data_IF_090972489802
#
_entry.id   IF_090972489802
#
_cell.length_a   1.000
_cell.length_b   1.000
_cell.length_c   1.000
_cell.angle_alpha   90.00
_cell.angle_beta   90.00
_cell.angle_gamma   90.00
#
_symmetry.space_group_name_H-M   'P 1'
#
loop_
_entity.id
_entity.type
_entity.pdbx_description
1 polymer ?
#
# COMPACT_ATOMS: atom_id res chain seq x y z
N UNK A 1 -5.42 -39.02 30.86
CA UNK A 1 -6.96 -39.00 30.68
C UNK A 1 -7.53 -37.86 32.31
N UNK A 2 -7.13 -36.85 32.25
CA UNK A 2 -7.43 -36.56 33.26
C UNK A 2 -7.51 -34.97 33.36
N UNK A 3 -7.77 -34.36 31.69
CA UNK A 3 -7.86 -32.60 31.24
C UNK A 3 -9.65 -32.55 31.30
N UNK A 4 -10.19 -33.53 31.70
CA UNK A 4 -11.66 -33.27 31.84
C UNK A 4 -11.56 -32.81 33.20
N UNK A 5 -10.80 -33.14 34.32
CA UNK A 5 -11.27 -32.82 36.10
C UNK A 5 -11.24 -31.47 36.02
N UNK A 6 -10.04 -31.14 35.15
CA UNK A 6 -9.34 -29.68 35.88
C UNK A 6 -10.72 -28.30 35.34
N UNK A 7 -11.22 -28.67 33.96
CA UNK A 7 -12.71 -27.86 34.14
C UNK A 7 -13.48 -27.92 35.09
N UNK A 8 -13.78 -28.49 35.92
CA UNK A 8 -15.13 -28.87 36.89
C UNK A 8 -14.31 -27.88 38.09
N UNK A 9 -12.73 -27.52 38.44
CA UNK A 9 -12.92 -27.27 39.78
C UNK A 9 -12.60 -25.27 39.59
N UNK A 10 -12.48 -25.13 38.63
CA UNK A 10 -12.58 -23.44 38.24
C UNK A 10 -13.24 -22.94 37.07
N UNK A 11 -14.62 -22.65 37.29
CA UNK A 11 -15.46 -22.42 35.62
C UNK A 11 -14.46 -20.93 35.77
N UNK A 12 -13.82 -20.07 36.64
CA UNK A 12 -13.29 -18.79 36.24
C UNK A 12 -11.78 -18.58 34.89
N UNK A 13 -12.08 -19.66 35.58
CA UNK A 13 -10.41 -19.89 34.68
C UNK A 13 -10.42 -20.08 33.49
N UNK A 14 -11.63 -20.97 32.65
CA UNK A 14 -11.98 -21.02 31.25
C UNK A 14 -12.67 -19.91 30.92
N UNK A 15 -12.86 -19.01 31.43
CA UNK A 15 -13.56 -17.34 31.28
C UNK A 15 -12.77 -16.01 31.35
N UNK A 16 -11.28 -16.56 32.10
CA UNK A 16 -10.34 -15.89 32.43
C UNK A 16 -9.42 -15.58 31.01
N UNK A 17 -9.38 -16.54 29.83
CA UNK A 17 -8.79 -17.46 29.17
C UNK A 17 -9.37 -16.80 27.72
N UNK A 18 -10.73 -15.99 27.49
CA UNK A 18 -11.19 -15.38 26.69
C UNK A 18 -11.16 -14.20 27.01
N UNK A 19 -11.06 -13.38 28.05
CA UNK A 19 -11.15 -11.60 28.05
C UNK A 19 -9.81 -10.94 27.55
N UNK A 20 -8.61 -11.53 27.54
CA UNK A 20 -7.36 -10.95 27.29
C UNK A 20 -6.68 -12.09 26.20
N UNK A 21 -7.43 -12.73 24.95
CA UNK A 21 -7.14 -13.11 23.86
C UNK A 21 -6.81 -11.46 22.97
N UNK A 22 -6.06 -11.24 22.21
CA UNK A 22 -5.67 -10.55 21.05
C UNK A 22 -6.38 -10.78 19.75
N UNK A 23 -6.61 -10.15 19.19
CA UNK A 23 -6.81 -9.93 17.53
C UNK A 23 -6.57 -11.40 16.86
N UNK A 24 -5.27 -11.24 16.98
CA UNK A 24 -4.40 -12.21 16.56
C UNK A 24 -4.45 -13.31 17.44
N UNK A 25 -4.40 -13.76 18.42
CA UNK A 25 -4.81 -15.41 19.00
C UNK A 25 -5.85 -15.42 18.52
N UNK A 26 -7.11 -14.84 18.24
CA UNK A 26 -8.31 -15.27 18.00
C UNK A 26 -8.53 -15.44 16.85
N UNK A 27 -8.16 -15.01 16.13
CA UNK A 27 -8.12 -14.97 14.52
C UNK A 27 -7.43 -16.43 14.19
N UNK A 28 -5.99 -16.61 14.88
CA UNK A 28 -5.32 -17.76 14.51
C UNK A 28 -6.10 -18.94 15.05
N UNK A 29 -7.00 -18.72 16.16
CA UNK A 29 -7.99 -19.94 16.29
C UNK A 29 -8.77 -19.96 15.96
N UNK A 30 -9.83 -19.10 15.28
CA UNK A 30 -11.11 -19.36 14.46
C UNK A 30 -11.04 -19.58 13.30
N UNK A 31 -10.73 -18.70 12.36
CA UNK A 31 -10.19 -19.03 11.36
C UNK A 31 -9.61 -20.30 11.09
N UNK A 32 -9.76 -20.60 9.79
CA UNK A 32 -9.58 -21.60 8.58
C UNK A 32 -8.24 -21.01 7.91
N UNK A 33 -7.20 -22.16 7.99
CA UNK A 33 -6.61 -21.79 6.76
C UNK A 33 -6.46 -22.24 5.09
N UNK A 34 -6.79 -21.25 4.73
CA UNK A 34 -7.11 -21.03 3.07
C UNK A 34 -6.45 -22.01 2.71
N UNK A 35 -7.30 -22.52 1.98
CA UNK A 35 -6.96 -23.93 1.35
C UNK A 35 -6.04 -23.24 -0.09
N UNK A 36 -5.20 -24.44 -0.35
CA UNK A 36 -4.21 -24.37 -1.78
C UNK A 36 -5.42 -24.12 -2.71
N UNK A 37 -5.28 -22.79 -3.50
CA UNK A 37 -6.01 -22.82 -4.93
C UNK A 37 -7.57 -22.13 -4.63
N UNK A 38 -7.97 -21.87 -3.37
CA UNK A 38 -9.16 -21.31 -2.81
C UNK A 38 -9.06 -19.28 -3.21
N UNK A 39 -10.07 -19.08 -3.49
CA UNK A 39 -10.36 -17.21 -4.04
C UNK A 39 -9.56 -16.80 -3.42
N UNK A 40 -9.59 -17.19 -1.39
CA UNK A 40 -8.16 -16.59 -0.53
C UNK A 40 -6.76 -16.44 -0.46
N UNK A 41 -6.72 -17.42 -0.79
CA UNK A 41 -5.18 -18.22 -1.03
C UNK A 41 -4.76 -17.62 -2.04
N UNK A 42 -5.46 -17.57 -3.58
CA UNK A 42 -5.34 -16.60 -4.71
C UNK A 42 -4.95 -15.14 -4.71
N UNK A 43 -5.61 -14.43 -3.81
CA UNK A 43 -6.18 -12.84 -3.52
C UNK A 43 -6.22 -12.76 -1.56
N UNK A 44 -4.80 -12.34 -1.01
CA UNK A 44 -4.61 -12.30 0.60
C UNK A 44 -5.90 -11.12 0.84
N UNK A 45 -4.96 -9.90 -0.52
CA UNK A 45 -5.63 -8.25 -0.17
C UNK A 45 -7.68 -8.78 0.58
N UNK A 46 -8.27 -9.85 -1.14
CA UNK A 46 -9.41 -9.41 -0.53
C UNK A 46 -10.28 -10.54 0.81
N UNK A 47 -9.16 -11.62 1.38
CA UNK A 47 -9.47 -11.79 2.53
C UNK A 47 -9.24 -11.31 3.55
N UNK A 48 -8.33 -10.39 3.72
CA UNK A 48 -8.52 -9.11 5.01
C UNK A 48 -9.01 -8.40 4.87
N UNK A 49 -9.78 -8.12 3.55
CA UNK A 49 -10.95 -7.15 3.50
C UNK A 49 -12.15 -7.63 3.78
N UNK A 50 -12.64 -8.80 3.47
CA UNK A 50 -13.61 -9.38 4.42
C UNK A 50 -13.79 -9.57 5.64
N UNK A 51 -12.35 -9.85 6.34
CA UNK A 51 -12.29 -10.04 7.86
C UNK A 51 -12.53 -8.75 8.34
N UNK A 52 -12.22 -7.55 7.89
CA UNK A 52 -12.33 -6.17 8.25
C UNK A 52 -13.22 -5.98 9.71
N UNK A 53 -14.34 -6.52 9.60
CA UNK A 53 -15.34 -5.95 10.28
C UNK A 53 -15.51 -6.97 11.66
N UNK A 54 -14.22 -8.17 11.78
CA UNK A 54 -14.33 -8.92 12.52
C UNK A 54 -12.48 -8.62 13.50
N UNK A 55 -11.99 -8.13 12.53
CA UNK A 55 -10.89 -8.08 13.24
C UNK A 55 -10.35 -6.50 12.41
N UNK A 56 -10.59 -5.47 13.23
CA UNK A 56 -10.29 -4.22 12.99
C UNK A 56 -8.93 -3.66 12.60
N UNK A 57 -8.33 -4.12 13.79
CA UNK A 57 -6.81 -3.61 13.61
C UNK A 57 -5.96 -5.24 12.45
N UNK A 58 -6.19 -6.19 13.33
CA UNK A 58 -5.13 -7.17 12.78
C UNK A 58 -5.42 -7.15 11.18
N UNK A 59 -6.67 -6.80 10.41
CA UNK A 59 -7.14 -6.31 9.04
C UNK A 59 -5.71 -5.17 8.53
N UNK A 60 -6.17 -3.99 9.31
CA UNK A 60 -5.28 -3.36 8.97
C UNK A 60 -3.42 -3.37 8.63
N UNK A 61 -3.29 -4.17 9.75
CA UNK A 61 -1.52 -4.67 9.87
C UNK A 61 -1.48 -5.30 8.28
N UNK A 62 -2.18 -6.76 8.45
CA UNK A 62 -1.92 -7.29 7.01
C UNK A 62 -2.25 -6.89 5.91
N UNK A 63 -3.44 -5.62 5.83
CA UNK A 63 -3.41 -4.95 4.57
C UNK A 63 -1.95 -3.79 4.68
N UNK A 64 -1.54 -3.27 5.39
CA UNK A 64 -0.40 -2.59 5.04
C UNK A 64 0.86 -3.60 4.79
N UNK A 65 0.79 -4.65 5.21
CA UNK A 65 1.97 -5.75 4.86
C UNK A 65 2.12 -6.09 3.57
N UNK A 66 0.75 -6.49 3.41
CA UNK A 66 0.24 -7.37 2.29
C UNK A 66 0.61 -6.19 0.98
N UNK A 67 0.16 -4.96 1.22
CA UNK A 67 0.32 -3.87 0.06
C UNK A 67 1.86 -3.79 -0.22
N UNK A 68 2.86 -3.96 0.10
CA UNK A 68 4.23 -3.45 0.01
C UNK A 68 4.78 -4.21 -1.29
N UNK A 69 5.09 -3.66 -2.40
CA UNK A 69 5.36 -4.37 -3.50
C UNK A 69 7.05 -5.18 -3.26
N UNK A 70 6.77 -6.62 -3.14
CA UNK A 70 7.71 -7.87 -3.02
C UNK A 70 9.24 -7.30 -3.24
N UNK A 71 9.26 -6.36 -4.97
CA UNK A 71 10.48 -5.88 -5.22
C UNK A 71 11.14 -4.59 -5.58
N UNK A 72 12.23 -3.89 -5.92
CA UNK A 72 12.75 -3.00 -6.59
C UNK A 72 11.84 -2.97 -8.04
N UNK A 73 11.73 -3.99 -8.88
CA UNK A 73 11.60 -3.97 -10.06
C UNK A 73 10.50 -2.92 -10.84
N UNK A 74 9.70 -2.86 -10.42
CA UNK A 74 9.01 -1.36 -10.31
C UNK A 74 9.51 0.02 -10.80
N UNK A 75 10.39 -0.04 -9.73
CA UNK A 75 11.51 1.32 -9.80
C UNK A 75 12.33 0.81 -10.94
N UNK A 76 13.01 -0.26 -10.99
CA UNK A 76 13.76 -0.34 -12.24
C UNK A 76 12.93 -0.22 -13.69
N UNK A 77 11.98 -0.74 -13.38
CA UNK A 77 11.00 -0.17 -15.01
C UNK A 77 10.91 1.09 -15.15
N UNK A 78 10.38 1.89 -13.95
CA UNK A 78 10.40 3.25 -13.98
C UNK A 78 11.52 3.95 -14.55
N UNK A 79 12.28 4.01 -13.99
CA UNK A 79 14.06 3.75 -14.47
C UNK A 79 14.70 3.50 -15.99
N UNK A 80 13.76 2.57 -16.48
CA UNK A 80 14.25 2.23 -17.94
C UNK A 80 13.38 3.00 -18.72
N UNK A 81 12.19 3.27 -18.17
CA UNK A 81 11.36 3.88 -18.98
C UNK A 81 11.24 5.37 -19.29
N UNK A 82 12.30 6.29 -18.00
CA UNK A 82 12.60 7.63 -17.88
C UNK A 82 13.85 7.54 -18.39
N UNK A 83 14.53 6.35 -18.69
CA UNK A 83 15.97 6.14 -19.31
C UNK A 83 15.88 6.16 -20.82
N UNK A 84 14.61 6.04 -21.50
CA UNK A 84 13.93 6.54 -22.95
C UNK A 84 13.44 7.68 -23.19
N UNK A 85 12.83 8.40 -21.96
CA UNK A 85 12.60 9.56 -22.13
C UNK A 85 13.64 10.88 -22.26
N UNK A 86 14.54 10.07 -21.17
CA UNK A 86 16.16 11.00 -21.32
C UNK A 86 16.88 10.76 -22.27
N UNK A 87 16.90 10.03 -23.42
CA UNK A 87 17.35 10.11 -24.87
C UNK A 87 17.21 11.49 -25.13
N UNK A 88 18.50 12.04 -25.99
CA UNK A 88 19.25 12.84 -26.12
C UNK A 88 18.48 14.17 -26.42
N UNK A 89 16.82 14.16 -27.16
CA UNK A 89 16.41 15.17 -27.80
C UNK A 89 15.74 16.31 -26.33
N UNK A 90 16.04 15.81 -25.06
CA UNK A 90 15.02 16.32 -23.65
C UNK A 90 16.57 16.94 -22.67
N UNK A 91 17.51 17.26 -23.21
CA UNK A 91 18.67 17.47 -21.83
C UNK A 91 18.77 18.42 -20.93
N UNK A 92 17.07 19.37 -20.73
CA UNK A 92 16.52 20.54 -20.29
C UNK A 92 15.43 20.05 -18.98
N UNK A 93 14.86 18.99 -18.92
CA UNK A 93 13.82 18.52 -18.18
C UNK A 93 14.65 18.38 -16.45
N UNK A 94 13.87 19.23 -15.76
CA UNK A 94 13.96 19.19 -14.79
C UNK A 94 13.87 18.24 -13.53
N UNK A 95 14.28 17.65 -12.95
CA UNK A 95 14.01 16.49 -12.04
C UNK A 95 12.38 16.43 -11.70
N UNK A 96 12.22 17.66 -10.87
CA UNK A 96 10.83 17.47 -10.67
C UNK A 96 9.37 17.66 -11.52
N UNK A 97 9.83 18.34 -12.69
CA UNK A 97 9.19 17.70 -13.61
C UNK A 97 8.81 16.82 -14.52
N UNK A 98 9.55 15.85 -14.00
CA UNK A 98 10.32 14.70 -14.57
C UNK A 98 8.96 13.63 -13.74
N UNK A 99 9.57 13.76 -12.46
CA UNK A 99 8.86 12.97 -11.19
C UNK A 99 7.28 13.20 -11.37
N UNK A 100 7.06 14.78 -11.34
CA UNK A 100 5.44 15.41 -11.54
C UNK A 100 4.53 14.57 -13.02
N UNK A 101 5.49 14.38 -14.28
CA UNK A 101 4.76 13.38 -15.39
C UNK A 101 5.00 12.21 -15.07
N UNK A 102 5.66 11.95 -14.84
CA UNK A 102 5.73 10.28 -14.12
C UNK A 102 4.24 10.18 -13.17
N UNK A 103 4.29 10.95 -12.17
CA UNK A 103 3.09 10.72 -11.43
C UNK A 103 2.23 10.82 -12.23
N UNK A 104 1.40 11.61 -13.15
CA UNK A 104 0.04 11.59 -14.02
C UNK A 104 0.21 10.97 -15.18
N UNK A 105 1.10 10.12 -15.44
CA UNK A 105 1.09 9.55 -15.99
C UNK A 105 0.80 7.66 -15.40
N UNK A 106 1.32 7.93 -14.37
CA UNK A 106 0.72 6.50 -13.22
C UNK A 106 -0.46 6.25 -12.93
N UNK A 107 -1.58 7.89 -12.40
CA UNK A 107 -2.26 8.06 -12.23
C UNK A 107 -3.44 7.55 -13.41
N UNK A 108 -3.34 8.65 -14.57
CA UNK A 108 -3.85 8.10 -15.68
C UNK A 108 -4.35 7.24 -16.02
N UNK A 109 -3.02 5.92 -15.58
CA UNK A 109 -3.26 4.41 -16.14
C UNK A 109 -3.40 3.22 -14.82
N UNK A 110 -4.00 4.32 -13.70
CA UNK A 110 -4.49 3.98 -12.70
C UNK A 110 -5.90 4.26 -13.15
N UNK A 111 -6.58 5.35 -13.97
CA UNK A 111 -7.80 5.79 -14.12
C UNK A 111 -8.39 6.83 -13.45
N UNK A 112 -7.19 7.57 -12.81
CA UNK A 112 -7.39 8.86 -12.06
C UNK A 112 -6.83 9.90 -12.76
N UNK A 113 -8.07 11.01 -13.35
CA UNK A 113 -7.75 12.13 -14.17
C UNK A 113 -8.86 12.16 -14.94
N UNK A 114 -9.12 13.11 -15.15
CA UNK A 114 -10.64 13.61 -16.32
C UNK A 114 -9.51 13.82 -17.52
N UNK A 115 -9.89 13.04 -18.68
CA UNK A 115 -9.50 13.68 -19.99
C UNK A 115 -9.20 15.37 -20.15
N UNK A 116 -10.21 16.05 -20.18
CA UNK A 116 -10.81 16.89 -20.85
C UNK A 116 -9.48 18.47 -20.40
N UNK A 117 -8.92 18.03 -19.47
CA UNK A 117 -7.70 18.87 -19.54
C UNK A 117 -6.59 19.25 -20.23
N UNK A 118 -6.23 18.19 -20.98
CA UNK A 118 -5.19 17.94 -21.99
C UNK A 118 -4.94 18.55 -23.05
N UNK A 119 -5.81 19.34 -23.39
CA UNK A 119 -6.23 19.41 -24.99
C UNK A 119 -5.40 21.04 -25.28
N UNK A 120 -5.41 22.16 -24.31
CA UNK A 120 -5.39 23.38 -24.41
C UNK A 120 -3.79 24.13 -23.97
N UNK A 121 -2.90 23.83 -23.34
CA UNK A 121 -1.99 25.17 -22.81
C UNK A 121 -0.42 23.65 -23.13
N UNK A 122 0.19 24.98 -24.15
CA UNK A 122 1.74 25.01 -24.17
C UNK A 122 2.06 25.71 -23.25
N UNK A 123 1.88 24.90 -21.52
CA UNK A 123 2.76 25.72 -20.85
C UNK A 123 3.99 25.61 -20.52
N UNK A 124 5.42 26.54 -20.41
CA UNK A 124 6.62 26.07 -20.32
C UNK A 124 6.97 25.38 -19.09
N UNK A 125 7.96 24.63 -19.24
CA UNK A 125 8.38 24.16 -17.77
C UNK A 125 8.73 25.17 -17.03
N UNK A 126 9.10 26.39 -17.10
CA UNK A 126 9.35 27.48 -16.18
C UNK A 126 8.09 27.45 -15.68
N UNK A 127 7.20 28.19 -16.11
CA UNK A 127 5.80 28.42 -15.60
C UNK A 127 4.80 27.29 -15.15
N UNK A 128 5.26 25.87 -15.26
CA UNK A 128 4.65 24.70 -14.55
C UNK A 128 5.20 24.93 -13.05
N UNK A 129 6.69 25.24 -13.27
CA UNK A 129 7.36 25.19 -11.72
C UNK A 129 6.65 26.69 -10.71
N UNK A 130 6.45 27.52 -11.20
CA UNK A 130 5.77 28.49 -10.82
C UNK A 130 4.29 28.04 -10.59
N UNK A 131 3.77 27.72 -11.27
CA UNK A 131 2.19 27.72 -10.70
C UNK A 131 1.59 26.63 -9.78
N UNK A 132 2.56 25.59 -9.59
CA UNK A 132 2.57 24.63 -8.66
C UNK A 132 3.81 24.76 -7.58
N UNK A 133 4.68 24.95 -7.45
CA UNK A 133 5.91 25.64 -6.51
C UNK A 133 6.42 24.20 -6.13
N UNK A 134 6.92 23.85 -7.07
CA UNK A 134 7.34 22.21 -7.48
C UNK A 134 8.71 22.57 -6.32
N UNK A 135 9.40 23.85 -6.29
CA UNK A 135 10.43 24.02 -5.80
C UNK A 135 10.38 23.88 -4.17
N UNK A 136 9.24 23.83 -3.48
CA UNK A 136 8.76 23.68 -1.90
C UNK A 136 9.01 22.41 -1.69
N UNK A 137 9.11 21.47 -2.66
CA UNK A 137 8.68 19.62 -1.91
C UNK A 137 10.34 19.50 -1.99
N UNK A 138 11.44 20.78 -1.53
CA UNK A 138 12.89 19.70 -1.11
C UNK A 138 13.11 20.34 0.33
N UNK A 139 11.86 20.60 0.81
CA UNK A 139 12.26 21.42 1.96
C UNK A 139 12.79 20.23 3.44
N UNK A 140 14.03 21.16 3.80
CA UNK A 140 15.04 21.29 4.95
C UNK A 140 15.68 19.79 5.15
N UNK A 141 16.78 19.12 4.39
CA UNK A 141 18.10 18.25 5.05
C UNK A 141 18.66 19.47 5.44
N UNK A 142 17.87 20.05 6.19
CA UNK A 142 19.23 20.98 6.77
C UNK A 142 20.51 20.08 8.04
N UNK A 143 21.51 19.66 7.76
CA UNK A 143 22.66 19.38 8.25
C UNK A 143 22.81 19.98 9.84
N UNK A 144 22.46 18.66 10.67
CA UNK A 144 23.18 18.66 12.05
C UNK A 144 23.98 17.67 12.33
#
# INVERSE_FOLDING_TARGET
>A
MDDAIDGLINPSASINNTIDDDEFERWKRSEPRAEKGSNHANNPIKYWVELRDRYPNLSKLALDVLSIPALSCECERLFSELGDLLEPRRRAIKPQLLAATQCVRRWQRAGLGDSEVAAKSTTTDDEIELLYDLSSWGGDYHET
#
